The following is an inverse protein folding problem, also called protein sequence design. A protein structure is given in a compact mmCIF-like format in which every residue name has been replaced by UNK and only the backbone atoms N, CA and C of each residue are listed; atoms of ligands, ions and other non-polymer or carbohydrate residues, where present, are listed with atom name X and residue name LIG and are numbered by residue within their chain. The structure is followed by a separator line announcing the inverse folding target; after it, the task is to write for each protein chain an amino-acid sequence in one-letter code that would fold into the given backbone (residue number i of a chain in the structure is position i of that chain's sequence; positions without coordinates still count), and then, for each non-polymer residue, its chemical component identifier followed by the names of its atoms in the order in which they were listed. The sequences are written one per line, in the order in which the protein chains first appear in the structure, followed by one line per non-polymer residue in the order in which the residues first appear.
data_IF_448349122670
#
_entry.id   IF_448349122670
#
_cell.length_a   1.000
_cell.length_b   1.000
_cell.length_c   1.000
_cell.angle_alpha   90.00
_cell.angle_beta   90.00
_cell.angle_gamma   90.00
#
_symmetry.space_group_name_H-M   'P 1'
#
loop_
_entity.id
_entity.type
_entity.pdbx_description
1 polymer ?
#
# COMPACT_ATOMS: atom_id res chain seq x y z
N UNK A 1 10.20 -0.59 5.12
CA UNK A 1 10.43 -0.54 4.05
C UNK A 1 10.56 -2.24 3.39
N UNK A 2 9.89 -2.61 2.15
CA UNK A 2 10.25 -3.75 1.61
C UNK A 2 11.14 -3.58 0.11
N UNK A 3 12.35 -3.99 0.00
CA UNK A 3 13.17 -4.47 -1.49
C UNK A 3 12.17 -4.51 -2.51
N UNK A 4 12.38 -3.83 -3.87
CA UNK A 4 11.68 -4.21 -4.85
C UNK A 4 12.54 -4.28 -6.11
N UNK A 5 12.13 -4.69 -7.21
CA UNK A 5 13.26 -4.64 -8.27
C UNK A 5 14.08 -6.04 -8.87
N UNK A 6 14.67 -5.82 -9.23
CA UNK A 6 16.20 -6.89 -10.02
C UNK A 6 17.00 -7.33 -9.03
N UNK A 7 17.37 -5.83 -8.07
CA UNK A 7 18.41 -6.42 -6.92
C UNK A 7 17.87 -5.86 -5.61
N UNK A 8 16.79 -5.70 -5.16
CA UNK A 8 15.87 -4.95 -4.41
C UNK A 8 16.35 -3.48 -4.38
N UNK A 9 16.45 -2.73 -5.14
CA UNK A 9 17.04 -1.43 -5.43
C UNK A 9 16.36 -0.55 -5.97
N UNK A 10 14.72 -0.81 -5.02
CA UNK A 10 13.38 0.37 -4.78
C UNK A 10 13.26 -0.16 -3.56
N UNK A 11 13.61 1.02 -2.55
CA UNK A 11 13.07 0.52 -1.45
C UNK A 11 11.40 1.48 -0.86
N UNK A 12 10.86 0.34 -0.89
CA UNK A 12 9.25 0.52 -0.94
C UNK A 12 8.52 0.60 0.45
N UNK A 13 8.54 2.15 0.67
CA UNK A 13 7.54 2.62 2.36
C UNK A 13 6.54 1.89 2.12
N UNK A 14 6.11 1.31 3.28
CA UNK A 14 4.86 1.11 3.56
C UNK A 14 3.73 1.41 5.03
N UNK A 15 2.95 1.87 5.18
CA UNK A 15 2.55 1.87 6.55
C UNK A 15 1.28 0.66 6.69
N UNK A 16 1.63 -0.15 7.58
CA UNK A 16 0.25 -1.15 7.88
C UNK A 16 -0.30 -1.03 9.40
N UNK A 17 -1.50 -1.33 9.09
CA UNK A 17 -2.65 -1.01 10.53
C UNK A 17 -3.19 -2.28 10.28
N UNK A 18 -3.17 -3.10 11.45
CA UNK A 18 -4.28 -4.39 11.79
C UNK A 18 -5.99 -3.71 12.08
N UNK A 19 -6.48 -4.95 11.50
CA UNK A 19 -8.37 -4.53 11.39
C UNK A 19 -8.41 -3.80 13.18
N UNK A 20 -9.24 -3.73 13.57
CA UNK A 20 -9.81 -3.41 14.56
C UNK A 20 -10.44 -4.31 15.02
N UNK A 21 -11.07 -5.09 14.41
CA UNK A 21 -11.88 -6.64 14.66
C UNK A 21 -11.23 -7.24 14.75
N UNK A 22 -10.60 -8.61 14.02
CA UNK A 22 -10.47 -9.71 14.09
C UNK A 22 -9.24 -9.68 12.91
N UNK A 23 -8.16 -9.45 13.23
CA UNK A 23 -7.13 -9.77 12.05
C UNK A 23 -6.38 -10.69 11.16
N UNK A 24 -7.02 -11.73 12.11
CA UNK A 24 -6.49 -13.44 11.85
C UNK A 24 -7.47 -13.46 10.83
N UNK A 25 -8.51 -12.86 10.91
CA UNK A 25 -9.72 -13.63 9.91
C UNK A 25 -10.35 -12.45 9.26
N UNK A 26 -10.29 -10.87 9.29
CA UNK A 26 -10.72 -9.93 8.43
C UNK A 26 -9.72 -10.15 7.38
N UNK A 27 -10.48 -9.63 5.87
CA UNK A 27 -9.41 -9.56 4.68
C UNK A 27 -8.28 -8.37 5.38
N UNK A 28 -7.01 -8.80 4.21
CA UNK A 28 -5.73 -8.46 4.14
C UNK A 28 -5.91 -6.81 2.68
N UNK A 29 -5.88 -5.84 2.87
CA UNK A 29 -6.12 -4.74 1.87
C UNK A 29 -4.88 -4.16 1.71
N UNK A 30 -4.42 -4.47 0.44
CA UNK A 30 -3.26 -3.42 -0.19
C UNK A 30 -3.67 -2.06 -0.88
N UNK A 31 -3.52 -0.90 -0.53
CA UNK A 31 -3.85 0.40 -0.92
C UNK A 31 -2.99 1.01 -1.73
N UNK A 32 -3.81 1.52 -2.86
CA UNK A 32 -2.80 2.45 -3.72
C UNK A 32 -3.22 3.69 -4.00
N UNK A 33 -2.48 4.64 -3.70
CA UNK A 33 -3.65 6.25 -4.08
C UNK A 33 -2.55 6.92 -5.46
N UNK A 34 -3.57 7.14 -6.11
CA UNK A 34 -3.36 8.11 -7.44
C UNK A 34 -2.71 8.91 -7.83
N UNK A 35 -3.24 9.60 -8.73
CA UNK A 35 -1.90 10.48 -8.59
C UNK A 35 -1.54 10.51 -10.46
N UNK A 36 -0.64 9.91 -10.86
CA UNK A 36 0.51 8.82 -10.32
C UNK A 36 1.30 9.51 -9.70
N UNK A 37 1.58 8.75 -8.34
CA UNK A 37 2.88 9.22 -7.37
C UNK A 37 2.24 10.30 -6.22
N UNK A 38 1.04 9.83 -5.85
CA UNK A 38 0.55 10.75 -4.31
C UNK A 38 1.03 9.56 -3.47
N UNK A 39 1.41 10.14 -2.40
CA UNK A 39 1.53 9.44 -1.31
C UNK A 39 0.94 9.02 -0.56
N UNK A 40 0.38 7.07 -0.68
CA UNK A 40 -0.21 6.37 0.21
C UNK A 40 -1.06 7.01 1.64
N UNK A 41 -0.12 7.70 2.38
CA UNK A 41 -0.53 8.89 3.45
C UNK A 41 -1.97 9.47 3.32
N UNK A 42 -2.00 9.86 2.14
CA UNK A 42 -3.23 10.58 1.73
C UNK A 42 -4.59 9.69 1.63
N UNK A 43 -4.42 8.35 1.52
CA UNK A 43 -5.78 7.48 1.68
C UNK A 43 -5.62 7.16 3.05
N UNK A 44 -4.79 7.34 3.90
CA UNK A 44 -4.48 7.19 5.06
C UNK A 44 -5.36 7.82 6.01
N UNK A 45 -5.01 9.31 5.71
CA UNK A 45 -5.43 10.19 6.53
C UNK A 45 -6.58 11.02 5.88
N UNK A 46 -7.06 11.41 5.03
CA UNK A 46 -7.88 11.97 4.13
C UNK A 46 -8.93 10.67 4.26
N UNK A 47 -8.99 9.40 3.32
CA UNK A 47 -9.53 8.93 2.68
C UNK A 47 -10.49 8.02 3.63
N UNK A 48 -9.61 6.54 3.68
CA UNK A 48 -9.92 5.01 4.63
C UNK A 48 -9.71 4.97 5.37
N UNK A 49 -8.29 5.33 6.21
CA UNK A 49 -7.52 5.19 7.30
C UNK A 49 -8.27 5.52 8.81
N UNK A 50 -7.70 5.05 9.86
CA UNK A 50 -8.32 5.24 11.10
C UNK A 50 -7.90 7.01 11.26
N UNK A 51 -6.94 7.80 11.02
CA UNK A 51 -6.60 8.85 11.35
C UNK A 51 -7.02 9.96 10.35
N UNK A 52 -7.16 11.06 10.89
CA UNK A 52 -7.56 12.79 10.23
C UNK A 52 -7.26 13.23 10.75
N UNK A 53 -6.51 14.71 9.59
CA UNK A 53 -6.35 15.71 10.72
C UNK A 53 -7.45 16.45 11.33
N UNK A 54 -7.55 17.25 12.54
CA UNK A 54 -8.15 17.77 13.19
C UNK A 54 -8.53 19.39 12.85
N UNK A 55 -9.52 19.43 12.06
CA UNK A 55 -9.96 20.75 11.65
C UNK A 55 -9.47 21.85 12.86
N UNK A 56 -8.97 22.85 12.94
CA UNK A 56 -8.50 23.86 13.95
C UNK A 56 -7.38 24.87 13.27
N UNK A 57 -7.84 26.41 13.87
CA UNK A 57 -7.17 27.36 13.63
C UNK A 57 -5.41 27.09 13.92
N UNK A 58 -4.57 27.18 12.38
CA UNK A 58 -3.55 27.46 12.43
C UNK A 58 -3.09 28.23 13.61
N UNK A 59 -2.17 27.74 14.72
CA UNK A 59 -1.09 28.02 16.07
C UNK A 59 0.07 28.06 15.95
N UNK A 60 0.40 27.52 14.53
CA UNK A 60 1.75 27.34 15.26
C UNK A 60 2.20 26.17 14.72
N UNK A 61 1.84 24.94 15.54
CA UNK A 61 2.28 23.96 15.96
C UNK A 61 2.23 22.82 14.78
N UNK A 62 2.39 21.40 14.76
CA UNK A 62 2.04 20.69 13.62
C UNK A 62 -0.05 20.32 14.25
N UNK A 63 -0.32 19.76 12.91
CA UNK A 63 -1.51 19.83 13.25
C UNK A 63 -2.10 18.27 14.17
N UNK A 64 -3.12 18.69 15.01
CA UNK A 64 -3.42 17.20 15.24
C UNK A 64 -4.07 16.09 14.60
N UNK A 65 -4.14 14.83 15.49
CA UNK A 65 -4.36 13.77 14.51
C UNK A 65 -5.91 13.01 15.83
N UNK A 66 -6.90 12.80 15.03
CA UNK A 66 -8.22 12.18 15.75
C UNK A 66 -8.74 11.16 15.33
N UNK A 67 -9.06 10.28 15.47
CA UNK A 67 -9.86 8.95 15.39
C UNK A 67 -11.11 9.65 14.28
N UNK A 68 -11.13 8.72 13.09
CA UNK A 68 -11.58 8.42 12.43
C UNK A 68 -12.88 7.47 12.85
N UNK A 69 -14.61 7.88 12.67
CA UNK A 69 -15.40 6.77 13.11
C UNK A 69 -15.96 5.89 12.22
N UNK A 70 -15.63 5.82 11.12
CA UNK A 70 -15.46 5.03 10.09
C UNK A 70 -14.62 4.71 8.95
N UNK A 71 -13.52 4.71 9.36
CA UNK A 71 -11.97 3.84 9.25
C UNK A 71 -12.25 2.19 8.41
N UNK A 72 -12.46 2.01 7.19
CA UNK A 72 -11.89 0.59 6.82
C UNK A 72 -11.12 -0.38 7.97
N UNK A 73 -10.36 0.42 8.61
CA UNK A 73 -9.91 -0.49 9.84
C UNK A 73 -10.83 -0.73 10.53
N UNK A 74 -11.95 -0.59 10.70
CA UNK A 74 -13.01 -1.48 11.51
C UNK A 74 -13.62 -3.09 11.32
N UNK A 75 -12.58 -3.35 9.67
CA UNK A 75 -13.21 -4.78 9.08
C UNK A 75 -12.29 -4.92 8.10
N UNK A 76 -10.87 -4.41 7.96
CA UNK A 76 -9.89 -4.95 7.05
C UNK A 76 -8.78 -4.50 8.08
N UNK A 77 -7.48 -5.56 7.90
CA UNK A 77 -6.25 -5.05 7.95
C UNK A 77 -5.82 -4.13 6.52
N UNK A 78 -4.86 -3.17 6.82
CA UNK A 78 -4.90 -2.42 5.29
C UNK A 78 -3.17 -2.17 5.17
N UNK A 79 -2.73 -2.07 4.36
CA UNK A 79 -1.37 -1.44 3.70
C UNK A 79 -1.37 -0.89 2.86
N UNK A 80 -1.08 0.34 3.37
CA UNK A 80 -0.80 1.61 2.38
C UNK A 80 0.73 1.73 2.35
N UNK A 81 0.90 1.71 0.48
CA UNK A 81 2.13 1.50 -0.14
C UNK A 81 2.06 2.67 -0.58
N UNK A 82 3.61 3.24 -0.61
CA UNK A 82 4.08 4.43 -1.61
C UNK A 82 4.54 3.58 -3.17
N UNK A 83 3.74 3.75 -4.22
CA UNK A 83 4.19 3.09 -5.21
C UNK A 83 3.97 4.22 -6.08
N UNK A 84 4.16 4.64 -7.58
CA UNK A 84 5.69 3.98 -8.27
C UNK A 84 6.84 4.63 -6.94
N UNK A 85 7.61 3.88 -7.58
CA UNK A 85 9.44 4.41 -7.00
C UNK A 85 9.38 6.06 -6.95
N UNK A 86 9.75 6.73 -6.09
CA UNK A 86 9.83 8.40 -6.10
C UNK A 86 8.42 8.86 -5.37
N UNK A 87 7.34 7.67 -5.10
CA UNK A 87 6.01 8.51 -4.76
C UNK A 87 6.56 8.64 -2.57
N UNK A 88 6.14 9.37 -2.38
CA UNK A 88 5.89 9.88 -0.71
C UNK A 88 7.89 9.33 -0.44
N UNK A 89 7.42 8.55 0.70
CA UNK A 89 9.08 7.81 1.37
C UNK A 89 9.81 6.85 0.39
N UNK A 90 9.31 6.29 -0.64
CA UNK A 90 9.86 5.19 -1.41
C UNK A 90 10.72 5.78 -2.24
N UNK A 91 12.16 5.30 -2.72
CA UNK A 91 13.47 5.90 -2.99
C UNK A 91 14.08 4.70 -3.82
N UNK A 92 14.87 5.02 -4.63
CA UNK A 92 15.24 3.89 -5.67
C UNK A 92 16.94 4.52 -5.16
N UNK A 93 17.79 3.26 -4.53
CA UNK A 93 18.87 3.19 -4.58
C UNK A 93 20.31 3.39 -5.77
N UNK A 94 19.51 3.05 -6.87
CA UNK A 94 20.41 3.71 -7.86
C UNK A 94 19.63 4.28 -8.97
N UNK A 95 19.97 5.24 -9.91
CA UNK A 95 19.42 6.24 -10.58
C UNK A 95 18.75 5.09 -11.69
N UNK A 96 19.44 3.86 -12.12
CA UNK A 96 18.80 3.30 -13.85
C UNK A 96 17.35 2.72 -12.74
N UNK A 97 17.03 2.57 -11.01
CA UNK A 97 15.85 1.83 -10.73
C UNK A 97 14.90 3.12 -10.67
N UNK A 98 14.90 4.55 -10.59
CA UNK A 98 14.10 5.30 -10.92
C UNK A 98 13.18 5.99 -11.80
N UNK A 99 13.31 5.27 -13.11
CA UNK A 99 12.70 4.88 -13.76
C UNK A 99 11.09 4.44 -13.44
N UNK A 100 10.16 5.08 -14.61
CA UNK A 100 8.55 4.27 -14.20
C UNK A 100 7.78 4.18 -15.19
N UNK A 101 7.64 3.24 -14.87
CA UNK A 101 6.17 2.78 -16.05
C UNK A 101 5.02 1.96 -14.81
N UNK A 102 3.59 1.69 -15.72
CA UNK A 102 2.65 0.74 -15.47
C UNK A 102 3.02 -0.52 -14.74
N UNK A 103 4.02 -0.62 -16.10
CA UNK A 103 4.50 -2.32 -16.07
C UNK A 103 5.20 -2.41 -14.55
N UNK A 104 6.22 -1.70 -14.72
CA UNK A 104 7.17 -1.82 -13.37
C UNK A 104 6.47 -1.38 -11.76
N UNK A 105 5.66 -0.65 -12.10
CA UNK A 105 4.77 -0.50 -11.08
C UNK A 105 3.94 -2.08 -10.77
N UNK A 106 3.43 -2.63 -11.50
CA UNK A 106 2.65 -3.83 -11.15
C UNK A 106 3.31 -5.09 -10.72
N UNK A 107 4.71 -4.86 -11.56
CA UNK A 107 5.64 -6.26 -10.77
C UNK A 107 5.97 -5.81 -9.49
N UNK A 108 6.24 -4.38 -9.43
CA UNK A 108 6.75 -4.02 -7.92
C UNK A 108 6.16 -4.38 -6.80
N UNK A 109 5.02 -4.24 -7.09
CA UNK A 109 3.38 -4.49 -6.12
C UNK A 109 2.91 -6.11 -6.12
N UNK A 110 3.58 -6.68 -7.27
CA UNK A 110 3.54 -7.87 -6.60
C UNK A 110 4.83 -8.48 -6.23
N UNK A 111 5.66 -7.83 -6.09
CA UNK A 111 7.10 -8.60 -5.49
C UNK A 111 6.64 -8.07 -3.79
N UNK A 112 6.43 -6.48 -3.81
CA UNK A 112 5.98 -6.10 -2.61
C UNK A 112 5.11 -7.10 -1.98
N UNK A 113 4.16 -7.55 -2.48
CA UNK A 113 2.92 -8.49 -0.94
C UNK A 113 3.01 -9.79 -1.20
N UNK A 114 4.48 -10.64 -2.47
CA UNK A 114 4.77 -11.88 -1.67
C UNK A 114 5.60 -12.02 -0.55
N UNK A 115 6.76 -10.51 -0.55
CA UNK A 115 7.38 -10.36 0.02
C UNK A 115 6.75 -10.12 1.67
N UNK A 116 6.52 -9.19 1.47
CA UNK A 116 5.62 -8.67 2.68
C UNK A 116 4.87 -10.28 3.54
N UNK A 117 4.16 -11.25 2.56
CA UNK A 117 3.21 -12.23 3.05
C UNK A 117 4.23 -13.00 3.70
N UNK A 118 5.53 -13.27 3.22
CA UNK A 118 6.80 -14.16 3.79
C UNK A 118 7.21 -13.93 4.97
N UNK A 119 7.11 -12.25 5.02
CA UNK A 119 7.54 -11.82 6.82
C UNK A 119 6.54 -11.80 7.71
N UNK A 120 5.20 -11.86 6.67
CA UNK A 120 4.16 -11.81 8.07
C UNK A 120 2.98 -13.27 7.62
N UNK A 121 3.86 -13.95 8.28
CA UNK A 121 2.84 -15.19 7.61
C UNK A 121 1.60 -15.77 8.33
N UNK A 122 1.49 -14.63 9.27
CA UNK A 122 0.08 -14.71 10.08
C UNK A 122 -1.15 -14.23 8.81
N UNK A 123 -0.63 -13.82 8.20
CA UNK A 123 -1.76 -13.16 6.87
C UNK A 123 -2.21 -13.99 5.87
N UNK A 124 -1.27 -15.16 5.49
CA UNK A 124 -1.24 -16.00 4.60
C UNK A 124 -3.18 -16.69 4.24
N UNK A 125 -3.50 -17.13 5.32
CA UNK A 125 -4.75 -17.13 5.29
C UNK A 125 -6.09 -16.49 5.02
N UNK A 126 -5.60 -15.42 5.43
CA UNK A 126 -6.65 -13.97 5.12
C UNK A 126 -6.98 -13.92 3.51
N UNK A 127 -8.42 -13.11 2.98
CA UNK A 127 -8.18 -12.76 2.24
C UNK A 127 -7.99 -11.62 1.31
N UNK A 128 -7.26 -11.60 0.27
CA UNK A 128 -6.34 -10.40 0.06
C UNK A 128 -6.91 -9.49 -1.09
N UNK A 129 -6.76 -8.54 -0.67
CA UNK A 129 -7.90 -7.24 -1.81
C UNK A 129 -7.03 -6.42 -2.20
N UNK A 130 -6.54 -5.88 -3.08
CA UNK A 130 -6.32 -4.36 -3.87
C UNK A 130 -7.13 -3.34 -4.14
N UNK A 131 -7.21 -2.47 -3.59
CA UNK A 131 -7.66 -1.59 -3.87
C UNK A 131 -6.83 -0.18 -4.04
N UNK A 132 -7.64 0.80 -4.55
CA UNK A 132 -6.78 2.70 -4.21
C UNK A 132 -8.04 3.04 -4.99
N UNK A 133 -7.80 4.21 -5.00
CA UNK A 133 -8.62 5.53 -5.80
C UNK A 133 -7.74 6.58 -6.95
N UNK A 134 -8.74 6.82 -8.04
CA UNK A 134 -8.13 7.56 -9.01
C UNK A 134 -7.38 6.83 -10.02
N UNK A 135 -6.29 7.05 -10.28
CA UNK A 135 -5.42 6.84 -11.69
C UNK A 135 -5.05 5.35 -10.56
N UNK A 136 -5.08 4.94 -9.24
CA UNK A 136 -4.53 3.45 -9.36
C UNK A 136 -5.30 2.40 -10.14
N UNK A 137 -6.91 2.66 -10.17
CA UNK A 137 -7.51 1.83 -10.99
C UNK A 137 -7.47 1.21 -12.39
N UNK A 138 -6.45 2.17 -13.04
CA UNK A 138 -5.79 1.36 -14.02
C UNK A 138 -4.80 0.27 -14.08
N UNK A 139 -3.82 0.38 -12.91
CA UNK A 139 -2.78 -0.58 -12.90
C UNK A 139 -3.12 -1.69 -11.82
N UNK A 140 -4.27 -1.54 -11.42
CA UNK A 140 -4.98 -2.46 -10.31
C UNK A 140 -5.68 -3.90 -10.87
N UNK A 141 -6.63 -3.64 -12.05
CA UNK A 141 -6.66 -4.74 -12.87
C UNK A 141 -5.78 -5.75 -13.41
N UNK A 142 -4.51 -4.85 -13.33
CA UNK A 142 -3.38 -5.56 -14.31
C UNK A 142 -2.81 -6.30 -12.97
N UNK A 143 -2.49 -5.81 -12.15
CA UNK A 143 -1.82 -6.57 -10.60
C UNK A 143 -2.61 -7.45 -10.30
N UNK A 144 -4.11 -7.38 -10.28
CA UNK A 144 -5.14 -8.26 -9.73
C UNK A 144 -5.30 -9.81 -10.90
N UNK A 145 -4.77 -9.24 -11.99
CA UNK A 145 -4.26 -10.87 -12.89
C UNK A 145 -3.22 -10.95 -13.01
N UNK A 146 -1.76 -10.31 -12.43
CA UNK A 146 -0.87 -11.10 -12.65
C UNK A 146 -0.75 -11.45 -11.23
N UNK A 147 -0.69 -11.75 -10.45
CA UNK A 147 -0.95 -12.10 -8.99
C UNK A 147 -2.10 -13.29 -8.97
N UNK A 148 -3.23 -13.45 -9.66
CA UNK A 148 -3.84 -14.87 -9.96
C UNK A 148 -3.62 -15.46 -10.56
N UNK A 149 -2.51 -15.18 -11.60
CA UNK A 149 -1.66 -16.47 -12.55
C UNK A 149 -0.73 -16.95 -12.09
N UNK A 150 -0.50 -16.54 -11.20
CA UNK A 150 0.87 -16.60 -10.58
C UNK A 150 0.66 -18.26 -9.46
N UNK A 151 -0.67 -18.29 -9.22
CA UNK A 151 -1.37 -19.51 -8.71
C UNK A 151 -0.53 -20.68 -9.91
N UNK A 152 -0.73 -20.59 -10.99
CA UNK A 152 -0.05 -21.57 -11.80
C UNK A 152 1.15 -22.35 -11.68
N UNK A 153 2.17 -21.61 -11.12
CA UNK A 153 3.46 -21.96 -11.06
C UNK A 153 3.53 -22.14 -9.27
N UNK A 154 2.99 -23.40 -9.38
CA UNK A 154 3.99 -24.40 -7.79
C UNK A 154 4.87 -24.23 -7.74
N UNK A 155 5.09 -23.70 -6.88
CA UNK A 155 7.03 -23.64 -6.50
C UNK A 155 7.00 -25.07 -5.31
#
# INVERSE_FOLDING_TARGET
YVGVGESDDVQTFYYFIESENNPEEDPLMLWLTGGPGCSTLSGLVFEIGPLAFKYEEYNGSLPNLVLRPHSWTMVSSIIFVDLPVSTGFTYAITESASQRSDWMLVHQVHQFLRKWLIDHPNFLSNQVYIGGDSYSGIPISVIVQESSQGKKTRI
#
